data_IF_713885914912
#
_entry.id   IF_713885914912
#
_cell.length_a   1.000
_cell.length_b   1.000
_cell.length_c   1.000
_cell.angle_alpha   90.00
_cell.angle_beta   90.00
_cell.angle_gamma   90.00
#
_symmetry.space_group_name_H-M   'P 1'
#
loop_
_entity.id
_entity.type
_entity.pdbx_description
1 polymer ?
#
# COMPACT_ATOMS: atom_id res chain seq x y z
N UNK A 1 22.20 -2.33 -38.43
CA UNK A 1 21.99 -2.02 -39.46
C UNK A 1 22.46 -0.31 -39.79
N UNK A 2 21.33 0.56 -38.91
CA UNK A 2 21.87 2.08 -38.94
C UNK A 2 23.34 2.94 -38.42
N UNK A 3 23.72 1.97 -37.20
CA UNK A 3 25.06 2.33 -36.65
C UNK A 3 24.81 2.93 -35.30
N UNK A 4 23.55 3.01 -35.21
CA UNK A 4 23.18 3.93 -34.00
C UNK A 4 22.98 3.03 -32.10
N UNK A 5 23.81 3.22 -31.34
CA UNK A 5 23.78 3.20 -29.83
C UNK A 5 22.34 3.51 -29.48
N UNK A 6 21.95 1.54 -28.72
CA UNK A 6 20.43 2.37 -28.66
C UNK A 6 20.60 1.64 -27.54
N UNK A 7 20.07 1.73 -26.28
CA UNK A 7 19.54 1.51 -25.36
C UNK A 7 18.25 1.12 -25.03
N UNK A 8 17.74 -0.27 -24.52
CA UNK A 8 16.18 -0.64 -24.76
C UNK A 8 15.96 -1.08 -22.88
N UNK A 9 14.88 -0.38 -22.76
CA UNK A 9 14.15 -1.04 -21.56
C UNK A 9 12.81 -0.80 -22.12
N UNK A 10 12.16 -1.98 -21.31
CA UNK A 10 10.97 -3.05 -22.17
C UNK A 10 10.02 -2.51 -20.58
N UNK A 11 8.97 -2.50 -21.27
CA UNK A 11 8.13 -2.45 -20.05
C UNK A 11 6.65 -3.02 -20.42
N UNK A 12 6.62 -4.17 -19.78
CA UNK A 12 6.07 -5.54 -20.27
C UNK A 12 4.86 -5.93 -19.32
N UNK A 13 4.40 -7.29 -19.46
CA UNK A 13 3.77 -7.51 -18.10
C UNK A 13 4.16 -8.74 -17.18
N UNK A 14 5.27 -8.80 -17.47
CA UNK A 14 6.64 -9.12 -16.83
C UNK A 14 6.89 -7.76 -15.57
N UNK A 15 6.72 -6.99 -16.03
CA UNK A 15 7.24 -5.75 -15.69
C UNK A 15 8.38 -5.18 -16.47
N UNK A 16 9.04 -4.10 -15.61
CA UNK A 16 10.09 -2.83 -16.27
C UNK A 16 11.55 -3.95 -16.28
N UNK A 17 12.04 -4.05 -17.30
CA UNK A 17 13.63 -5.09 -17.72
C UNK A 17 14.21 -4.09 -18.13
N UNK A 18 15.32 -3.72 -17.99
CA UNK A 18 16.80 -3.17 -18.70
C UNK A 18 16.31 -1.75 -18.28
N UNK A 19 15.81 -1.64 -16.88
CA UNK A 19 15.64 0.28 -16.88
C UNK A 19 16.78 0.75 -16.96
N UNK A 20 16.33 1.77 -17.58
CA UNK A 20 17.42 3.10 -18.18
C UNK A 20 17.98 3.79 -17.42
N UNK A 21 19.15 3.51 -16.89
CA UNK A 21 19.75 4.27 -15.55
C UNK A 21 19.63 6.24 -15.59
N UNK A 22 19.54 7.07 -14.86
CA UNK A 22 20.11 8.30 -14.76
C UNK A 22 20.73 8.54 -15.95
N UNK A 23 22.07 7.69 -15.78
CA UNK A 23 23.15 8.17 -16.59
C UNK A 23 22.98 7.80 -18.17
N UNK A 24 22.16 6.94 -18.56
CA UNK A 24 21.43 6.43 -19.51
C UNK A 24 20.81 7.93 -20.39
N UNK A 25 20.03 8.52 -19.23
CA UNK A 25 18.99 9.24 -19.83
C UNK A 25 19.78 10.28 -20.44
N UNK A 26 21.04 11.10 -19.33
CA UNK A 26 21.82 11.97 -19.12
C UNK A 26 22.37 11.65 -20.73
N UNK A 27 23.10 10.86 -21.21
CA UNK A 27 23.74 10.68 -22.47
C UNK A 27 22.90 10.35 -23.36
N UNK A 28 21.82 9.98 -23.20
CA UNK A 28 20.89 10.09 -24.49
C UNK A 28 20.55 11.58 -25.65
N UNK A 29 20.72 11.04 -26.85
CA UNK A 29 20.33 12.73 -27.25
C UNK A 29 19.08 12.52 -27.84
N UNK A 30 18.21 11.49 -27.70
CA UNK A 30 16.49 11.74 -27.70
C UNK A 30 15.95 9.92 -27.42
N UNK A 31 14.61 10.42 -26.82
CA UNK A 31 14.03 9.29 -25.78
C UNK A 31 13.24 9.07 -27.35
N UNK A 32 12.99 8.09 -27.76
CA UNK A 32 11.74 7.34 -28.02
C UNK A 32 10.78 6.31 -27.03
N UNK A 33 9.70 6.89 -27.09
CA UNK A 33 8.77 5.95 -26.17
C UNK A 33 7.29 5.19 -27.13
N UNK A 34 7.69 4.52 -27.17
CA UNK A 34 6.28 3.29 -28.05
C UNK A 34 5.83 2.85 -27.00
N UNK A 35 4.90 3.13 -26.59
CA UNK A 35 3.97 2.82 -25.73
C UNK A 35 2.36 2.96 -25.32
N UNK A 36 1.65 1.46 -25.56
CA UNK A 36 0.18 2.44 -24.99
C UNK A 36 -0.33 2.23 -23.60
N UNK A 37 0.56 2.18 -22.77
CA UNK A 37 0.18 2.09 -21.19
C UNK A 37 1.03 3.21 -20.57
N UNK A 38 0.71 3.54 -19.49
CA UNK A 38 1.21 4.50 -18.97
C UNK A 38 2.84 4.35 -18.70
N UNK A 39 3.53 4.90 -18.90
CA UNK A 39 4.80 5.37 -18.90
C UNK A 39 5.55 6.47 -17.75
N UNK A 40 6.70 6.30 -16.97
CA UNK A 40 6.97 7.02 -16.02
C UNK A 40 7.67 8.15 -16.78
N UNK A 41 7.34 9.31 -16.85
CA UNK A 41 7.42 10.51 -17.92
C UNK A 41 8.54 11.40 -16.94
N UNK A 42 8.53 11.80 -16.17
CA UNK A 42 8.95 12.51 -15.63
C UNK A 42 10.74 12.85 -15.49
N UNK A 43 11.42 11.36 -15.00
CA UNK A 43 12.78 11.00 -15.23
C UNK A 43 13.20 11.60 -16.78
N UNK A 44 12.55 12.04 -17.66
CA UNK A 44 13.02 12.23 -18.87
C UNK A 44 12.70 13.91 -19.34
N UNK A 45 12.45 14.33 -18.17
CA UNK A 45 12.27 15.95 -18.15
C UNK A 45 13.70 16.37 -19.04
N UNK A 46 13.88 17.67 -19.76
CA UNK A 46 14.48 18.58 -20.42
C UNK A 46 15.27 17.70 -21.64
N UNK A 47 14.84 15.80 -22.00
CA UNK A 47 15.06 15.61 -22.87
C UNK A 47 14.11 15.80 -24.15
N UNK A 48 14.88 15.72 -25.93
CA UNK A 48 14.27 15.25 -26.66
C UNK A 48 13.58 14.14 -26.88
N UNK A 49 11.91 14.34 -26.97
CA UNK A 49 11.10 13.31 -26.94
C UNK A 49 10.41 13.06 -28.15
N UNK A 50 10.10 11.73 -28.36
CA UNK A 50 9.03 11.20 -29.30
C UNK A 50 7.91 10.14 -28.48
N UNK A 51 7.07 10.07 -28.64
CA UNK A 51 5.88 9.23 -28.14
C UNK A 51 4.93 8.86 -29.36
N UNK A 52 4.87 7.67 -29.66
CA UNK A 52 3.93 7.00 -29.99
C UNK A 52 3.75 5.92 -29.57
N UNK A 53 2.29 5.14 -30.02
CA UNK A 53 1.97 4.13 -29.97
C UNK A 53 2.97 2.73 -30.11
N UNK A 54 2.90 1.80 -29.33
CA UNK A 54 3.99 0.69 -29.83
C UNK A 54 3.43 0.04 -31.25
N UNK A 55 2.43 0.04 -31.89
CA UNK A 55 2.42 -0.50 -33.08
C UNK A 55 3.30 0.45 -34.23
N UNK A 56 3.68 1.55 -33.73
CA UNK A 56 4.48 2.14 -34.71
C UNK A 56 6.18 2.24 -34.17
N UNK A 57 6.24 1.66 -33.08
CA UNK A 57 7.56 1.21 -32.72
C UNK A 57 7.76 0.21 -33.61
N UNK A 58 6.98 -0.93 -33.62
CA UNK A 58 7.05 -2.07 -34.20
C UNK A 58 7.35 -2.15 -36.25
N UNK A 59 6.63 -1.06 -36.72
CA UNK A 59 6.29 -1.08 -37.83
C UNK A 59 7.10 0.32 -38.43
N UNK A 60 7.59 1.20 -37.49
CA UNK A 60 7.78 2.44 -38.30
C UNK A 60 9.12 2.65 -37.59
N UNK A 61 10.73 1.65 -37.26
CA UNK A 61 11.43 1.52 -36.28
C UNK A 61 12.51 2.85 -37.15
N UNK A 62 12.77 2.69 -38.09
CA UNK A 62 13.67 3.57 -39.30
C UNK A 62 13.36 4.84 -38.48
N UNK A 63 11.99 5.28 -39.07
CA UNK A 63 11.62 6.91 -39.22
C UNK A 63 11.45 7.32 -37.97
N UNK A 64 11.09 6.76 -37.04
CA UNK A 64 11.57 7.17 -35.41
C UNK A 64 12.64 7.16 -34.78
N UNK A 65 13.69 6.49 -35.55
CA UNK A 65 15.25 6.63 -35.21
C UNK A 65 15.56 7.46 -36.01
N UNK A 66 15.43 8.07 -37.17
CA UNK A 66 15.82 9.23 -38.06
C UNK A 66 15.45 10.63 -37.51
N UNK A 67 14.07 10.68 -37.18
CA UNK A 67 13.32 11.40 -36.42
C UNK A 67 14.28 11.86 -34.91
N UNK A 68 14.48 10.89 -34.19
CA UNK A 68 15.17 11.10 -33.27
C UNK A 68 16.58 11.54 -33.38
N UNK A 69 17.49 11.45 -34.65
CA UNK A 69 18.66 11.66 -34.81
C UNK A 69 18.94 12.94 -35.67
N UNK A 70 17.73 13.83 -36.39
CA UNK A 70 17.91 14.93 -36.97
C UNK A 70 17.37 15.97 -35.87
N UNK A 71 17.04 16.05 -34.99
CA UNK A 71 17.21 16.54 -33.96
C UNK A 71 15.41 17.66 -33.40
N UNK A 72 14.56 17.31 -34.98
CA UNK A 72 13.30 18.01 -34.63
C UNK A 72 12.18 17.90 -33.94
N UNK A 73 12.45 16.87 -32.85
CA UNK A 73 11.78 16.44 -31.54
C UNK A 73 11.61 17.48 -30.55
N UNK A 74 10.66 17.95 -29.79
CA UNK A 74 9.78 18.54 -28.80
C UNK A 74 10.86 18.15 -28.01
N UNK A 75 11.26 19.23 -26.82
CA UNK A 75 11.62 18.80 -25.15
C UNK A 75 10.43 18.39 -24.62
N UNK A 76 10.68 17.29 -24.12
CA UNK A 76 9.83 17.09 -23.20
C UNK A 76 10.37 17.87 -21.64
N UNK A 77 8.95 18.77 -21.36
CA UNK A 77 8.82 18.79 -20.11
C UNK A 77 7.72 18.71 -19.23
N UNK A 78 8.15 18.12 -18.18
CA UNK A 78 7.03 17.56 -16.91
C UNK A 78 6.79 18.90 -16.53
N UNK A 79 4.53 18.56 -16.28
CA UNK A 79 4.03 19.72 -15.73
C UNK A 79 4.31 19.46 -13.91
N UNK A 80 4.45 19.10 -13.44
CA UNK A 80 5.40 19.28 -12.05
C UNK A 80 7.11 19.59 -12.25
N UNK A 81 7.48 20.98 -11.85
CA UNK A 81 8.55 21.29 -11.86
C UNK A 81 9.09 20.78 -10.63
N UNK A 82 9.20 19.50 -10.95
CA UNK A 82 9.81 18.26 -10.07
C UNK A 82 10.90 18.13 -10.15
N UNK A 83 12.47 19.13 -9.69
CA UNK A 83 13.71 18.72 -9.71
C UNK A 83 13.87 17.14 -9.94
N UNK A 84 14.32 17.29 -10.71
CA UNK A 84 14.76 15.61 -11.08
C UNK A 84 15.03 15.15 -10.05
N UNK A 85 14.45 14.36 -9.58
CA UNK A 85 14.98 13.73 -8.52
C UNK A 85 16.51 12.91 -8.87
N UNK A 86 17.27 13.48 -8.24
CA UNK A 86 18.85 13.45 -8.90
C UNK A 86 18.55 11.50 -7.77
N UNK A 87 18.53 11.25 -9.48
CA UNK A 87 18.21 9.11 -8.96
C UNK A 87 19.88 8.62 -8.68
N UNK A 88 20.45 9.28 -7.45
CA UNK A 88 21.82 8.81 -6.70
C UNK A 88 21.67 7.56 -6.99
N UNK A 89 22.61 6.58 -7.44
CA UNK A 89 23.01 5.37 -7.63
C UNK A 89 23.53 5.13 -6.59
N UNK A 90 23.26 5.84 -5.17
CA UNK A 90 24.11 4.88 -4.00
C UNK A 90 22.85 4.11 -3.72
N UNK A 91 23.55 3.03 -3.35
CA UNK A 91 23.13 1.67 -3.05
C UNK A 91 22.01 2.33 -2.04
N UNK A 92 20.79 2.44 -2.13
CA UNK A 92 19.49 2.61 -1.21
C UNK A 92 19.87 1.85 0.11
N UNK A 93 20.20 2.52 1.13
CA UNK A 93 20.22 1.78 2.14
C UNK A 93 19.14 0.45 2.19
N UNK A 94 19.48 -0.92 3.01
CA UNK A 94 18.62 -2.07 2.80
C UNK A 94 16.97 -1.32 3.62
N UNK A 95 17.06 -0.71 4.59
CA UNK A 95 16.50 -0.08 5.44
C UNK A 95 16.08 0.95 4.69
N UNK A 96 15.77 1.68 4.04
CA UNK A 96 15.11 2.93 2.80
C UNK A 96 14.50 1.78 1.86
N UNK A 97 15.11 0.88 0.95
CA UNK A 97 14.36 0.03 0.34
C UNK A 97 13.05 -0.47 1.64
N UNK A 98 13.11 -1.26 2.80
CA UNK A 98 12.25 -1.81 3.19
C UNK A 98 11.36 -0.66 3.22
N UNK A 99 11.56 0.47 3.90
CA UNK A 99 10.50 1.76 4.40
C UNK A 99 9.90 2.15 2.86
N UNK A 100 10.78 2.37 1.85
CA UNK A 100 9.82 2.33 0.61
C UNK A 100 8.51 0.88 -0.02
N UNK A 101 8.73 -0.15 0.06
CA UNK A 101 7.85 -1.12 0.27
C UNK A 101 7.08 -0.92 1.37
N UNK A 102 7.08 -0.90 2.06
CA UNK A 102 6.05 -0.79 3.59
C UNK A 102 5.48 0.12 3.14
N UNK A 103 6.03 1.73 2.57
CA UNK A 103 4.77 2.88 2.68
C UNK A 103 4.49 2.83 1.06
N UNK A 104 4.54 1.73 0.36
CA UNK A 104 3.65 1.69 -0.99
C UNK A 104 2.63 0.76 -0.42
N UNK A 105 2.52 -0.31 0.59
CA UNK A 105 1.67 -1.29 1.32
C UNK A 105 0.64 0.09 1.55
N UNK A 106 1.00 0.87 2.56
CA UNK A 106 0.46 1.91 3.84
C UNK A 106 -0.26 2.71 3.14
N UNK A 107 0.01 3.57 1.83
CA UNK A 107 -0.44 4.59 1.17
C UNK A 107 -1.82 3.88 0.36
N UNK A 108 -1.57 2.97 0.02
CA UNK A 108 -2.62 2.31 -1.05
C UNK A 108 -3.79 1.38 -0.51
N UNK A 109 -3.89 0.76 1.31
CA UNK A 109 -4.35 0.49 1.82
C UNK A 109 -5.23 1.67 2.67
N UNK A 110 -4.47 3.04 3.03
CA UNK A 110 -5.12 4.00 3.76
C UNK A 110 -7.02 4.18 3.01
N UNK A 111 -7.30 4.74 1.76
CA UNK A 111 -8.25 4.90 0.83
C UNK A 111 -9.56 3.79 1.71
N UNK A 112 -8.94 2.41 1.47
CA UNK A 112 -10.21 1.55 2.29
C UNK A 112 -10.41 1.93 3.91
N UNK A 113 -8.90 2.19 4.81
CA UNK A 113 -9.74 2.44 5.78
C UNK A 113 -10.38 3.77 6.00
N UNK A 114 -10.00 4.97 5.48
CA UNK A 114 -10.66 5.71 5.43
C UNK A 114 -12.34 5.47 5.02
N UNK A 115 -12.97 4.98 3.69
CA UNK A 115 -14.05 4.77 3.42
C UNK A 115 -14.92 3.86 4.16
N UNK A 116 -13.95 2.59 4.71
CA UNK A 116 -14.42 1.66 5.58
C UNK A 116 -14.74 2.25 6.69
N UNK A 117 -14.05 3.27 7.35
CA UNK A 117 -14.05 3.56 8.82
C UNK A 117 -15.35 4.21 8.85
N UNK A 118 -15.40 5.54 8.05
CA UNK A 118 -16.48 6.60 8.51
C UNK A 118 -17.30 5.53 8.29
N UNK A 119 -18.00 4.92 7.01
CA UNK A 119 -19.22 3.90 6.69
C UNK A 119 -19.60 3.16 8.16
N UNK A 120 -18.22 2.66 8.98
CA UNK A 120 -18.62 2.23 10.32
C UNK A 120 -19.02 3.06 11.10
N UNK A 121 -18.61 4.10 11.22
CA UNK A 121 -18.73 5.21 12.22
C UNK A 121 -20.04 5.55 12.01
N UNK A 122 -20.74 6.20 10.62
CA UNK A 122 -22.21 6.12 10.30
C UNK A 122 -22.91 5.24 10.59
N UNK A 123 -22.50 4.23 10.60
CA UNK A 123 -23.68 3.10 11.45
C UNK A 123 -23.78 3.41 12.55
N UNK A 124 -22.88 3.62 13.58
CA UNK A 124 -22.88 3.61 14.93
C UNK A 124 -23.53 5.04 14.99
N UNK A 125 -23.63 6.05 14.44
CA UNK A 125 -24.34 7.02 14.49
C UNK A 125 -25.77 6.88 14.39
N UNK A 126 -26.04 6.58 13.29
CA UNK A 126 -27.08 5.95 12.87
C UNK A 126 -28.23 5.52 14.09
N UNK A 127 -27.75 4.24 14.35
CA UNK A 127 -28.19 3.69 15.66
C UNK A 127 -28.25 3.98 16.84
N UNK A 128 -26.87 5.23 17.09
CA UNK A 128 -27.23 5.77 18.12
C UNK A 128 -28.36 6.71 18.06
N UNK A 129 -28.56 7.35 17.18
CA UNK A 129 -29.82 8.54 17.04
C UNK A 129 -31.40 7.92 16.92
N UNK A 130 -31.37 6.77 16.44
CA UNK A 130 -32.89 5.79 15.97
C UNK A 130 -32.87 4.83 17.63
N UNK A 131 -32.02 5.09 18.30
CA UNK A 131 -32.16 4.48 19.47
C UNK A 131 -31.92 2.58 19.37
N UNK A 132 -30.81 2.48 20.20
CA UNK A 132 -31.16 0.86 20.40
C UNK A 132 -31.01 0.57 21.91
N UNK A 133 -31.91 -0.24 21.87
CA UNK A 133 -32.48 -0.91 23.77
C UNK A 133 -30.85 -1.13 24.43
N UNK A 134 -30.75 -1.04 25.85
CA UNK A 134 -29.34 -1.59 26.37
C UNK A 134 -29.06 -2.69 26.25
N UNK A 135 -30.19 -3.58 26.30
CA UNK A 135 -30.18 -5.08 26.11
C UNK A 135 -29.38 -5.84 24.82
N UNK A 136 -29.79 -4.54 23.60
CA UNK A 136 -29.37 -5.14 22.48
C UNK A 136 -28.06 -3.99 22.09
N UNK A 137 -27.36 -3.48 22.85
CA UNK A 137 -26.35 -2.45 23.04
C UNK A 137 -24.92 -3.12 21.95
N UNK A 138 -24.85 -4.62 22.09
CA UNK A 138 -24.35 -5.65 21.36
C UNK A 138 -24.21 -5.69 19.57
N UNK A 139 -24.97 -5.35 19.55
CA UNK A 139 -26.11 -5.11 17.95
C UNK A 139 -25.61 -3.42 17.35
N UNK A 140 -24.65 -3.04 18.51
CA UNK A 140 -24.55 -1.17 17.70
C UNK A 140 -23.79 -0.95 16.41
N UNK A 141 -24.67 -0.41 16.02
CA UNK A 141 -24.41 -0.26 13.81
C UNK A 141 -24.60 -1.17 13.33
N UNK A 142 -25.76 -2.08 13.91
CA UNK A 142 -26.26 -3.12 12.70
C UNK A 142 -28.14 -3.64 13.41
N UNK A 143 -28.41 -2.78 14.14
CA UNK A 143 -29.35 -3.00 15.06
C UNK A 143 -30.26 -2.57 13.73
N UNK A 144 -30.75 -1.55 13.36
CA UNK A 144 -31.43 -0.64 11.87
C UNK A 144 -30.97 -0.94 11.16
N UNK A 145 -32.06 -1.45 9.68
CA UNK A 145 -31.78 -2.18 8.46
C UNK A 145 -30.80 -1.01 8.01
N UNK A 146 -30.95 0.48 8.14
CA UNK A 146 -29.92 1.20 7.69
C UNK A 146 -28.80 1.13 8.19
N UNK A 147 -28.52 1.46 9.20
CA UNK A 147 -27.14 1.16 10.16
C UNK A 147 -26.34 -0.39 9.27
N UNK A 148 -27.01 -1.62 9.61
CA UNK A 148 -26.48 -2.11 9.08
C UNK A 148 -26.22 -2.30 7.55
N UNK A 149 -26.83 -1.54 6.58
CA UNK A 149 -26.48 -1.44 5.33
C UNK A 149 -24.79 -0.63 5.31
N UNK A 150 -24.97 0.01 6.33
CA UNK A 150 -23.81 0.96 6.29
C UNK A 150 -22.52 0.21 6.78
N UNK A 151 -22.86 -0.69 8.03
CA UNK A 151 -22.16 -1.41 8.38
C UNK A 151 -21.61 -2.29 7.76
N UNK A 152 -22.29 -3.17 6.92
CA UNK A 152 -21.56 -4.22 5.75
C UNK A 152 -21.02 -3.65 4.96
N UNK A 153 -21.18 -2.48 4.22
CA UNK A 153 -20.57 -1.91 2.81
C UNK A 153 -19.41 -1.46 3.58
N UNK A 154 -19.13 -0.79 4.48
CA UNK A 154 -17.93 -0.21 5.60
C UNK A 154 -17.37 -1.20 5.89
N UNK A 155 -17.79 -2.56 6.36
CA UNK A 155 -16.76 -3.83 6.79
C UNK A 155 -16.43 -3.95 5.38
N UNK A 156 -16.73 -4.86 4.47
CA UNK A 156 -16.55 -5.03 2.97
C UNK A 156 -15.03 -4.00 2.22
N UNK A 157 -15.04 -2.37 2.99
CA UNK A 157 -14.30 -1.88 2.50
C UNK A 157 -12.68 -2.19 3.29
N UNK A 158 -13.46 -2.13 4.72
CA UNK A 158 -12.13 -1.99 5.74
C UNK A 158 -11.61 -3.79 5.60
N UNK A 159 -12.58 -4.48 5.63
CA UNK A 159 -11.72 -6.01 5.27
C UNK A 159 -10.86 -6.15 4.00
N UNK A 160 -10.70 -5.06 3.24
CA UNK A 160 -9.39 -5.47 2.19
C UNK A 160 -8.35 -4.60 2.70
N UNK A 161 -8.44 -4.23 3.79
CA UNK A 161 -7.04 -2.69 4.43
C UNK A 161 -5.98 -4.10 3.93
N UNK A 162 -5.70 -5.15 4.60
CA UNK A 162 -4.65 -6.20 4.81
C UNK A 162 -4.54 -7.05 3.50
N UNK A 163 -5.11 -7.42 2.97
CA UNK A 163 -5.11 -7.85 1.17
C UNK A 163 -4.28 -6.88 0.25
N UNK A 164 -5.25 -5.35 0.71
CA UNK A 164 -4.40 -4.38 -0.20
C UNK A 164 -3.15 -3.72 0.19
N UNK A 165 -2.89 -3.84 1.43
CA UNK A 165 -1.51 -3.32 1.98
C UNK A 165 -0.24 -4.52 1.28
N UNK A 166 -0.81 -5.90 1.80
CA UNK A 166 0.20 -6.87 1.81
C UNK A 166 0.12 -7.04 -0.05
N UNK A 167 -0.34 -6.51 -0.90
CA UNK A 167 -0.59 -6.48 -2.48
C UNK A 167 0.35 -5.70 -3.18
N UNK A 168 0.42 -4.43 -2.28
CA UNK A 168 0.72 -3.41 -2.86
C UNK A 168 2.61 -2.93 -2.32
N UNK A 169 2.58 -4.23 -0.86
CA UNK A 169 3.95 -4.38 -0.81
C UNK A 169 4.62 -5.64 -1.43
N UNK A 170 3.84 -6.14 -2.09
CA UNK A 170 4.62 -7.47 -3.09
C UNK A 170 4.69 -6.71 -4.30
N UNK A 171 3.54 -5.89 -4.72
CA UNK A 171 3.65 -5.25 -5.98
C UNK A 171 5.10 -4.26 -6.18
N UNK A 172 5.30 -3.48 -4.82
CA UNK A 172 6.69 -2.65 -5.15
C UNK A 172 7.42 -3.79 -5.39
N UNK A 173 8.13 -4.77 -5.03
CA UNK A 173 9.37 -5.95 -5.06
C UNK A 173 9.25 -6.56 -6.10
N UNK A 174 7.93 -7.11 -6.87
CA UNK A 174 7.69 -7.58 -7.94
C UNK A 174 6.80 -7.92 -8.97
N UNK A 175 6.41 -6.11 -8.89
CA UNK A 175 5.44 -5.74 -9.76
C UNK A 175 4.14 -6.71 -10.38
N UNK A 176 3.60 -6.18 -11.43
CA UNK A 176 2.13 -7.12 -11.38
C UNK A 176 2.12 -8.45 -11.05
N UNK A 177 3.34 -9.80 -11.49
CA UNK A 177 3.10 -10.71 -11.62
C UNK A 177 3.37 -10.88 -9.55
N UNK A 178 4.02 -10.22 -8.84
CA UNK A 178 2.98 -10.44 -6.86
C UNK A 178 1.87 -9.89 -6.92
N UNK A 179 0.99 -9.32 -7.51
CA UNK A 179 -0.10 -8.48 -7.23
C UNK A 179 -1.17 -9.80 -6.46
N UNK A 180 -1.52 -11.16 -7.31
CA UNK A 180 -2.35 -12.34 -6.54
C UNK A 180 -1.85 -13.06 -5.48
N UNK A 181 -0.59 -12.95 -5.60
CA UNK A 181 0.44 -13.67 -4.03
C UNK A 181 0.24 -12.80 -2.66
N UNK A 182 0.46 -11.46 -3.00
CA UNK A 182 0.43 -9.73 -1.92
C UNK A 182 -1.12 -10.22 -1.13
N UNK A 183 -2.24 -10.31 -2.50
CA UNK A 183 -3.26 -10.19 -1.72
C UNK A 183 -3.65 -11.62 -1.31
N UNK A 184 -3.49 -12.84 -1.55
CA UNK A 184 -3.62 -13.69 -0.73
C UNK A 184 -2.87 -14.09 0.91
N UNK A 185 -1.20 -13.25 0.84
CA UNK A 185 -0.97 -12.96 1.83
C UNK A 185 -1.60 -12.58 3.01
N UNK A 186 -2.04 -11.31 2.44
CA UNK A 186 -2.94 -10.25 3.14
C UNK A 186 -4.38 -10.91 3.75
N UNK A 187 -5.17 -11.73 2.70
CA UNK A 187 -6.35 -12.34 3.12
C UNK A 187 -5.81 -13.74 3.84
N UNK A 188 -5.10 -14.66 4.07
CA UNK A 188 -4.55 -15.37 5.12
C UNK A 188 -4.03 -14.66 6.16
N UNK A 189 -3.14 -13.33 6.67
CA UNK A 189 -3.25 -13.38 7.71
C UNK A 189 -4.60 -12.52 8.18
N UNK A 190 -5.42 -12.09 7.37
CA UNK A 190 -6.51 -11.67 7.76
C UNK A 190 -7.30 -12.69 8.31
N UNK A 191 -8.30 -14.03 7.91
CA UNK A 191 -8.69 -14.50 7.97
C UNK A 191 -8.57 -15.57 9.27
N UNK A 192 -6.85 -15.27 9.14
CA UNK A 192 -6.09 -16.91 10.21
C UNK A 192 -6.08 -17.99 9.97
N UNK A 193 -5.74 -18.26 8.96
CA UNK A 193 -5.59 -19.39 8.45
C UNK A 193 -3.85 -19.94 8.89
N UNK A 194 -4.16 -21.21 9.61
CA UNK A 194 -2.69 -21.70 9.65
C UNK A 194 -2.39 -23.14 9.99
N UNK A 195 -1.77 -23.77 9.43
CA UNK A 195 -1.46 -25.40 9.81
C UNK A 195 -2.29 -25.71 10.65
N UNK A 196 -3.13 -26.91 10.60
CA UNK A 196 -3.79 -27.58 11.29
C UNK A 196 -5.05 -26.94 11.73
N UNK A 197 -5.32 -25.67 11.33
CA UNK A 197 -6.39 -24.25 11.48
C UNK A 197 -6.63 -23.63 10.51
N UNK A 198 -6.94 -24.84 9.38
CA UNK A 198 -8.03 -25.04 8.32
C UNK A 198 -9.06 -25.49 8.68
N UNK A 199 -10.28 -24.91 8.36
CA UNK A 199 -11.85 -25.46 8.39
C UNK A 199 -11.79 -26.24 7.35
N UNK A 200 -11.96 -27.30 6.92
CA UNK A 200 -12.38 -28.42 5.96
C UNK A 200 -13.63 -28.92 6.43
N UNK A 201 -14.30 -29.61 5.61
CA UNK A 201 -15.64 -30.40 5.45
C UNK A 201 -15.51 -31.64 5.28
N UNK A 202 -14.90 -32.53 6.58
CA UNK A 202 -15.11 -34.03 6.86
C UNK A 202 -16.66 -34.56 7.17
N UNK A 203 -16.62 -35.44 6.08
CA UNK A 203 -17.86 -36.14 6.23
C UNK A 203 -19.00 -35.42 6.39
N UNK A 204 -19.10 -34.12 5.22
CA UNK A 204 -19.92 -33.11 5.19
C UNK A 204 -20.27 -32.12 6.61
N UNK A 205 -19.62 -32.20 7.72
CA UNK A 205 -19.81 -31.27 8.70
C UNK A 205 -18.70 -29.87 8.84
N UNK A 206 -19.04 -28.86 9.22
CA UNK A 206 -17.86 -28.14 8.71
C UNK A 206 -17.07 -28.11 10.15
N UNK A 207 -15.66 -28.37 9.90
CA UNK A 207 -14.86 -27.86 11.23
C UNK A 207 -14.72 -26.33 11.67
N UNK A 208 -15.73 -25.67 11.93
CA UNK A 208 -15.97 -24.61 12.49
C UNK A 208 -14.81 -24.07 13.39
N UNK A 209 -14.60 -25.47 14.38
CA UNK A 209 -13.91 -25.00 15.76
C UNK A 209 -12.53 -24.78 15.57
N UNK A 210 -11.97 -24.80 13.96
CA UNK A 210 -10.38 -24.84 13.79
C UNK A 210 -10.09 -23.39 13.26
N UNK A 211 -10.86 -22.53 13.45
CA UNK A 211 -10.46 -21.04 12.87
C UNK A 211 -9.32 -20.75 13.74
N UNK A 212 -8.49 -20.44 12.23
CA UNK A 212 -7.19 -19.70 13.43
C UNK A 212 -7.35 -18.45 13.47
N UNK A 213 -6.49 -17.57 14.66
CA UNK A 213 -6.64 -16.54 15.22
C UNK A 213 -5.53 -15.98 13.48
N UNK A 214 -6.61 -14.80 13.66
CA UNK A 214 -5.64 -13.62 12.88
C UNK A 214 -4.59 -12.78 13.52
N UNK A 215 -3.72 -13.09 12.07
CA UNK A 215 -2.34 -12.53 12.29
C UNK A 215 -2.49 -10.94 12.47
N UNK A 216 -3.89 -10.42 12.11
CA UNK A 216 -3.86 -9.40 11.65
C UNK A 216 -2.55 -8.42 10.96
N UNK A 217 -2.37 -7.42 10.87
CA UNK A 217 -1.54 -6.27 10.02
C UNK A 217 -0.01 -7.26 10.65
N UNK A 218 0.55 -7.54 11.02
CA UNK A 218 2.06 -8.03 11.31
C UNK A 218 1.73 -8.70 10.43
N UNK A 219 0.88 -10.11 10.23
CA UNK A 219 1.01 -10.95 9.43
C UNK A 219 0.82 -10.47 8.18
N UNK A 220 -0.06 -9.35 7.55
CA UNK A 220 0.15 -9.13 5.96
C UNK A 220 1.51 -8.30 5.71
N UNK A 221 1.72 -7.34 6.94
CA UNK A 221 3.98 -6.69 6.71
C UNK A 221 4.52 -7.94 6.23
N UNK A 222 4.43 -8.90 7.17
CA UNK A 222 5.72 -10.29 6.66
C UNK A 222 5.00 -10.84 5.38
N UNK A 223 3.90 -11.38 5.26
CA UNK A 223 3.10 -11.56 4.34
C UNK A 223 3.41 -11.20 3.05
N UNK A 224 3.34 -10.03 3.22
CA UNK A 224 3.45 -9.26 1.79
C UNK A 224 4.74 -8.99 1.25
N UNK A 225 5.84 -8.45 2.47
CA UNK A 225 7.45 -9.10 2.29
C UNK A 225 7.63 -10.35 1.15
N UNK A 226 7.54 -11.55 1.80
CA UNK A 226 7.71 -13.04 1.71
C UNK A 226 6.79 -13.28 0.39
N UNK A 227 5.91 -12.67 0.12
CA UNK A 227 5.24 -12.88 -1.54
C UNK A 227 5.54 -12.15 -2.64
N UNK A 228 6.16 -11.04 -2.14
CA UNK A 228 6.98 -10.08 -3.63
C UNK A 228 8.55 -10.89 -3.65
N UNK A 229 9.09 -11.13 -2.37
CA UNK A 229 10.35 -12.18 -2.33
C UNK A 229 10.51 -13.40 -3.40
N UNK A 230 9.34 -14.13 -2.96
CA UNK A 230 8.67 -15.38 -3.50
C UNK A 230 8.64 -15.32 -5.12
N UNK A 231 7.80 -14.21 -5.31
CA UNK A 231 7.51 -14.24 -6.93
C UNK A 231 8.76 -13.56 -7.08
N UNK A 232 9.77 -13.17 -6.73
CA UNK A 232 10.77 -12.35 -7.36
C UNK A 232 11.56 -13.46 -7.69
N UNK A 233 11.95 -14.42 -6.69
CA UNK A 233 12.66 -16.00 -6.74
C UNK A 233 12.18 -16.55 -8.05
N UNK A 234 10.80 -16.94 -8.16
CA UNK A 234 10.44 -17.41 -9.36
C UNK A 234 10.39 -16.83 -10.63
N UNK A 235 10.06 -15.60 -10.55
CA UNK A 235 11.04 -14.85 -11.73
C UNK A 235 12.17 -14.70 -12.75
N UNK A 236 13.17 -14.90 -11.51
CA UNK A 236 14.76 -15.11 -11.79
C UNK A 236 15.15 -16.74 -12.02
N UNK A 237 14.33 -17.59 -10.89
CA UNK A 237 15.12 -18.99 -11.00
C UNK A 237 14.32 -19.77 -12.16
N UNK A 238 12.88 -19.19 -12.61
CA UNK A 238 12.15 -20.15 -13.76
C UNK A 238 12.31 -19.70 -14.90
N UNK A 239 13.54 -20.25 -15.38
CA UNK A 239 13.37 -20.45 -17.27
C UNK A 239 12.98 -20.62 -17.77
N UNK A 240 12.25 -20.06 -18.92
CA UNK A 240 11.53 -20.67 -19.79
C UNK A 240 11.78 -20.10 -21.62
N UNK A 241 11.36 -20.87 -22.36
CA UNK A 241 11.96 -20.38 -23.60
C UNK A 241 11.05 -18.84 -24.36
N UNK A 242 11.81 -18.36 -25.37
CA UNK A 242 11.29 -17.54 -25.55
C UNK A 242 9.84 -17.15 -25.61
N UNK A 243 9.30 -18.23 -26.22
CA UNK A 243 7.85 -18.61 -27.06
C UNK A 243 7.03 -18.63 -25.72
N UNK A 244 7.59 -18.86 -24.65
CA UNK A 244 6.93 -19.26 -23.34
C UNK A 244 6.65 -18.35 -22.59
N UNK A 245 7.75 -16.85 -22.87
CA UNK A 245 7.57 -15.94 -21.85
C UNK A 245 6.15 -15.16 -21.66
N UNK A 246 5.12 -15.42 -22.23
CA UNK A 246 4.10 -14.60 -22.33
C UNK A 246 3.10 -15.39 -21.24
N UNK A 247 3.32 -16.52 -21.29
CA UNK A 247 2.67 -17.97 -20.51
C UNK A 247 3.34 -17.85 -18.86
N UNK A 248 4.24 -17.54 -18.60
CA UNK A 248 5.01 -17.48 -17.58
C UNK A 248 4.68 -16.16 -16.84
N UNK A 249 4.61 -15.05 -17.43
CA UNK A 249 3.84 -13.84 -16.68
C UNK A 249 2.65 -13.70 -16.35
N UNK A 250 1.85 -14.21 -17.59
CA UNK A 250 0.31 -14.44 -17.27
C UNK A 250 -0.22 -15.55 -16.14
N UNK A 251 0.62 -16.59 -16.31
CA UNK A 251 0.22 -17.85 -15.68
C UNK A 251 1.40 -18.35 -14.45
N UNK A 252 2.32 -18.61 -15.20
CA UNK A 252 3.59 -19.30 -13.96
C UNK A 252 3.45 -18.71 -13.07
N UNK A 253 3.96 -17.23 -13.11
CA UNK A 253 3.96 -16.65 -12.04
C UNK A 253 2.99 -16.55 -11.19
N UNK A 254 1.74 -15.54 -11.22
CA UNK A 254 0.64 -15.52 -10.67
C UNK A 254 0.39 -17.07 -9.76
N UNK A 255 0.32 -17.95 -10.58
CA UNK A 255 -0.18 -19.28 -9.92
C UNK A 255 0.94 -20.28 -9.14
N UNK A 256 2.21 -19.92 -9.36
CA UNK A 256 3.29 -20.19 -8.12
C UNK A 256 3.36 -19.66 -7.18
N UNK A 257 3.54 -18.12 -7.68
CA UNK A 257 3.53 -16.99 -6.70
C UNK A 257 2.62 -17.15 -5.21
N UNK A 258 0.88 -17.90 -5.91
CA UNK A 258 0.14 -17.96 -4.89
C UNK A 258 -0.04 -19.07 -3.95
N UNK A 259 0.39 -20.22 -4.69
CA UNK A 259 0.80 -21.34 -3.97
C UNK A 259 1.37 -21.40 -2.73
N UNK A 260 2.88 -21.21 -3.17
CA UNK A 260 4.31 -20.71 -2.60
C UNK A 260 3.79 -19.82 -1.30
N UNK A 261 3.72 -18.92 -1.82
CA UNK A 261 3.32 -17.62 -0.72
C UNK A 261 1.51 -18.47 0.33
N UNK A 262 1.03 -18.64 -0.64
CA UNK A 262 -0.53 -19.54 0.37
C UNK A 262 0.41 -20.33 1.13
N UNK A 263 1.02 -21.66 0.97
CA UNK A 263 1.50 -22.78 1.90
C UNK A 263 2.26 -21.82 2.89
N UNK A 264 3.49 -20.89 2.78
CA UNK A 264 4.45 -20.13 3.76
C UNK A 264 3.60 -19.41 4.31
N UNK A 265 2.40 -18.36 4.31
CA UNK A 265 1.64 -18.33 5.38
C UNK A 265 1.08 -18.90 5.94
N UNK A 266 1.08 -20.20 5.67
CA UNK A 266 0.00 -21.11 6.43
C UNK A 266 1.06 -21.10 7.85
N UNK A 267 2.41 -21.57 7.25
CA UNK A 267 3.20 -21.54 8.83
C UNK A 267 3.31 -20.23 9.40
N UNK A 268 3.85 -18.74 8.88
CA UNK A 268 3.95 -17.59 9.22
C UNK A 268 2.76 -17.05 9.91
N UNK A 269 1.67 -17.78 9.70
CA UNK A 269 0.41 -17.16 10.52
C UNK A 269 0.65 -17.31 11.90
N UNK A 270 1.29 -18.29 12.40
CA UNK A 270 1.10 -19.12 13.52
C UNK A 270 2.35 -17.95 14.66
N UNK A 271 3.06 -17.89 14.19
CA UNK A 271 3.97 -17.15 15.15
C UNK A 271 3.31 -15.82 15.03
N UNK A 272 2.90 -15.30 13.72
CA UNK A 272 2.56 -13.66 13.99
C UNK A 272 0.97 -13.48 14.58
N UNK A 273 0.35 -14.40 14.81
CA UNK A 273 -0.74 -14.28 15.37
C UNK A 273 -0.60 -14.52 17.15
N UNK A 274 0.61 -15.34 17.22
CA UNK A 274 0.88 -15.34 18.39
C UNK A 274 1.70 -13.64 19.27
N UNK A 275 2.54 -13.34 17.94
CA UNK A 275 2.82 -11.95 18.82
C UNK A 275 1.62 -10.51 18.30
N UNK A 276 0.63 -10.69 17.60
CA UNK A 276 -0.39 -10.41 17.62
C UNK A 276 -1.87 -10.14 18.91
N UNK A 277 -1.33 -11.21 19.59
CA UNK A 277 -2.20 -11.69 20.50
C UNK A 277 -1.79 -11.04 21.71
N UNK A 278 -0.48 -11.12 22.13
CA UNK A 278 0.59 -10.60 22.80
C UNK A 278 0.63 -9.18 23.26
N UNK A 279 0.35 -8.87 21.94
CA UNK A 279 0.57 -6.97 21.86
C UNK A 279 -0.80 -6.60 22.05
N UNK A 280 -2.41 -7.44 21.67
CA UNK A 280 -3.14 -6.81 22.18
C UNK A 280 -3.54 -6.98 23.53
N UNK A 281 -3.00 -8.13 24.29
CA UNK A 281 -3.35 -8.51 26.00
C UNK A 281 -2.58 -7.62 26.39
N UNK A 282 -1.16 -7.24 26.19
CA UNK A 282 0.28 -6.41 26.36
C UNK A 282 -1.05 -4.82 26.50
N UNK A 283 -1.76 -4.27 25.22
CA UNK A 283 -2.51 -2.90 25.39
C UNK A 283 -3.69 -3.00 26.20
N UNK A 284 -4.59 -4.31 25.98
CA UNK A 284 -5.46 -4.19 26.69
C UNK A 284 -5.02 -4.09 28.78
N UNK A 285 -4.15 -4.97 28.68
CA UNK A 285 -3.54 -4.50 30.32
C UNK A 285 -2.91 -3.78 30.71
N UNK A 286 -3.15 -2.61 29.93
CA UNK A 286 -2.58 -1.38 29.88
C UNK A 286 -3.52 -0.50 30.67
N UNK A 287 -3.49 -0.17 32.42
CA UNK A 287 -4.11 0.32 33.31
C UNK A 287 -3.44 1.66 33.75
N UNK A 288 -4.32 3.00 33.93
CA UNK A 288 -3.47 4.22 34.32
C UNK A 288 -2.65 4.77 34.04
N UNK A 289 -1.45 4.51 34.95
CA UNK A 289 -0.12 5.27 34.40
C UNK A 289 0.68 5.35 32.70
N UNK A 290 0.32 3.67 32.55
CA UNK A 290 1.11 3.04 31.40
C UNK A 290 0.58 3.06 30.22
N UNK A 291 -1.26 3.41 30.53
CA UNK A 291 -1.73 3.80 28.75
C UNK A 291 -1.67 5.37 28.65
N UNK A 292 -1.56 6.17 29.87
CA UNK A 292 -0.87 7.63 29.71
C UNK A 292 0.12 7.72 28.76
N UNK A 293 1.46 7.17 29.53
CA UNK A 293 2.42 6.98 28.56
C UNK A 293 2.47 6.48 27.70
N UNK A 294 1.59 5.70 26.60
CA UNK A 294 1.29 5.42 25.66
C UNK A 294 1.04 6.40 24.94
N UNK A 295 0.03 7.48 25.31
CA UNK A 295 -1.11 8.41 24.54
C UNK A 295 -0.22 9.58 24.08
N UNK A 296 1.18 9.62 25.45
CA UNK A 296 1.45 10.68 24.91
C UNK A 296 2.71 10.45 24.41
N UNK A 297 3.58 8.91 23.97
CA UNK A 297 4.68 8.91 23.32
C UNK A 297 3.59 8.63 21.84
N UNK A 298 2.40 8.13 21.68
CA UNK A 298 1.76 7.77 20.63
C UNK A 298 1.48 9.17 19.72
N UNK A 299 0.58 10.46 20.52
CA UNK A 299 0.42 11.09 20.35
C UNK A 299 1.25 12.61 19.84
N UNK A 300 2.68 12.39 20.63
CA UNK A 300 3.55 12.74 20.72
C UNK A 300 4.10 12.52 18.86
N UNK A 301 4.54 11.49 19.10
CA UNK A 301 5.46 10.89 17.40
C UNK A 301 4.35 11.79 16.52
N UNK A 302 2.83 11.34 16.17
CA UNK A 302 2.17 12.31 15.63
C UNK A 302 2.21 13.55 15.51
N UNK A 303 2.74 14.71 16.18
CA UNK A 303 3.14 15.96 16.03
C UNK A 303 4.38 16.13 15.66
N UNK A 304 5.14 15.67 15.64
CA UNK A 304 6.53 15.60 15.42
C UNK A 304 7.29 16.04 14.19
N UNK A 305 6.29 15.43 12.76
CA UNK A 305 6.70 15.61 11.77
C UNK A 305 5.93 16.01 10.95
N UNK A 306 4.55 16.38 11.64
CA UNK A 306 3.46 16.84 10.70
C UNK A 306 3.42 15.94 9.28
N UNK A 307 3.15 14.86 9.42
CA UNK A 307 3.07 13.73 8.69
C UNK A 307 4.20 13.24 7.78
N UNK A 308 5.17 13.42 8.19
CA UNK A 308 6.66 12.60 8.08
C UNK A 308 6.96 11.06 8.54
N UNK A 309 8.42 10.66 8.51
CA UNK A 309 8.45 9.36 9.15
C UNK A 309 7.80 8.57 10.36
N UNK A 310 7.93 9.90 11.39
CA UNK A 310 7.54 9.37 12.62
C UNK A 310 6.53 9.12 12.97
N UNK A 311 5.04 9.98 12.06
CA UNK A 311 3.88 10.15 12.13
C UNK A 311 3.87 8.85 11.12
N UNK A 312 4.01 8.80 10.49
CA UNK A 312 3.74 7.15 9.73
C UNK A 312 3.86 6.22 9.97
N UNK A 313 4.38 6.35 10.86
CA UNK A 313 5.35 4.93 11.84
C UNK A 313 4.80 4.87 13.17
N UNK A 314 3.87 5.86 13.55
CA UNK A 314 2.71 5.40 14.92
C UNK A 314 1.29 5.58 13.91
N UNK A 315 1.18 6.29 13.00
CA UNK A 315 0.04 5.52 12.33
C UNK A 315 -0.09 4.13 11.92
N UNK A 316 1.23 3.43 11.38
CA UNK A 316 0.92 2.18 10.85
C UNK A 316 0.61 1.19 12.30
N UNK A 317 1.57 2.06 13.17
CA UNK A 317 1.39 1.31 14.79
C UNK A 317 -0.02 1.13 14.55
N UNK A 318 -0.47 2.68 14.95
CA UNK A 318 -2.04 2.41 15.25
C UNK A 318 -3.05 1.80 14.43
N UNK A 319 -2.90 1.41 13.38
CA UNK A 319 -4.21 1.02 12.21
C UNK A 319 -3.47 -0.37 12.35
N UNK A 320 -2.59 -1.05 12.63
CA UNK A 320 -2.18 -2.50 12.80
C UNK A 320 -2.87 -3.23 13.91
N UNK A 321 -3.41 -1.83 15.07
CA UNK A 321 -4.30 -2.58 15.74
C UNK A 321 -6.03 -2.56 15.84
N UNK A 322 -6.13 -1.81 14.85
CA UNK A 322 -7.43 -1.57 14.32
C UNK A 322 -7.77 -3.07 13.94
N UNK A 323 -7.26 -3.88 12.99
CA UNK A 323 -7.73 -5.03 12.37
C UNK A 323 -8.28 -5.67 13.10
N UNK A 324 -7.86 -6.28 14.69
CA UNK A 324 -8.70 -7.37 15.86
C UNK A 324 -9.62 -6.83 16.29
N UNK A 325 -9.81 -4.91 16.92
CA UNK A 325 -10.52 -4.58 17.37
C UNK A 325 -11.66 -3.86 16.74
N UNK A 326 -11.61 -3.58 15.87
CA UNK A 326 -12.74 -2.25 14.99
C UNK A 326 -14.24 -2.82 15.74
N UNK A 327 -14.53 -4.02 15.29
CA UNK A 327 -15.58 -4.85 15.72
C UNK A 327 -15.90 -4.87 17.34
N UNK A 328 -14.98 -5.19 18.08
CA UNK A 328 -15.49 -4.75 19.86
C UNK A 328 -15.36 -3.12 20.33
N UNK A 329 -15.32 -1.83 19.69
CA UNK A 329 -15.20 -0.86 19.98
C UNK A 329 -14.08 0.32 19.98
N UNK A 330 -12.78 -0.55 18.73
CA UNK A 330 -11.27 -0.03 18.31
C UNK A 330 -10.32 0.31 19.02
N UNK A 331 -9.32 0.59 18.75
CA UNK A 331 -8.17 0.54 19.36
C UNK A 331 -8.11 1.77 20.04
N UNK A 332 -7.31 1.41 21.90
CA UNK A 332 -6.50 2.54 22.02
C UNK A 332 -5.34 3.28 21.59
N UNK A 333 -4.65 2.69 21.20
CA UNK A 333 -3.44 3.25 20.25
C UNK A 333 -4.03 3.86 19.96
N UNK A 334 -4.84 3.77 18.35
CA UNK A 334 -5.57 4.03 17.23
C UNK A 334 -5.93 5.57 17.60
N UNK A 335 -6.83 5.32 18.75
CA UNK A 335 -7.72 6.63 19.17
C UNK A 335 -6.58 7.58 19.47
N UNK A 336 -5.22 7.56 20.33
CA UNK A 336 -4.25 7.72 20.86
C UNK A 336 -3.38 8.71 19.91
N UNK A 337 -3.23 8.15 18.51
CA UNK A 337 -2.61 8.58 17.17
C UNK A 337 -3.48 9.66 16.61
N UNK A 338 -5.32 8.95 16.44
CA UNK A 338 -6.03 10.07 16.08
C UNK A 338 -6.24 11.15 16.83
N UNK A 339 -6.19 11.46 18.11
CA UNK A 339 -5.80 12.25 18.54
C UNK A 339 -5.18 13.23 18.96
N UNK A 340 -3.96 12.21 18.61
CA UNK A 340 -2.79 13.48 18.74
C UNK A 340 -2.20 14.27 17.28
N UNK A 341 -2.68 13.30 16.00
CA UNK A 341 -2.64 13.77 14.59
C UNK A 341 -3.38 14.97 14.56
N UNK A 342 -4.64 15.03 14.98
CA UNK A 342 -5.59 15.97 14.43
C UNK A 342 -4.99 17.46 15.51
N UNK A 343 -4.25 17.06 16.11
CA UNK A 343 -3.85 18.48 17.17
C UNK A 343 -3.07 19.70 16.37
N UNK A 344 -1.75 19.21 15.71
CA UNK A 344 -1.37 20.07 14.81
C UNK A 344 -2.11 20.83 13.58
N UNK A 345 -3.04 20.29 12.77
CA UNK A 345 -3.61 21.24 11.76
C UNK A 345 -4.91 21.76 12.39
N UNK A 346 -5.30 21.09 13.86
CA UNK A 346 -6.24 22.33 14.16
C UNK A 346 -5.53 23.26 15.06
N UNK A 347 -4.73 23.21 15.96
CA UNK A 347 -3.87 24.52 15.89
C UNK A 347 -3.75 25.33 15.32
N UNK A 348 -3.07 25.31 14.13
CA UNK A 348 -2.54 26.36 13.44
C UNK A 348 -4.40 26.37 12.73
N UNK A 349 -4.77 26.11 12.09
CA UNK A 349 -6.22 26.24 11.81
C UNK A 349 -6.80 27.87 12.71
N UNK A 350 -7.00 27.22 13.87
CA UNK A 350 -7.04 28.29 14.59
C UNK A 350 -6.21 29.10 15.02
N UNK A 351 -4.85 29.05 15.51
CA UNK A 351 -4.10 30.17 15.17
C UNK A 351 -4.09 31.11 13.94
N UNK A 352 -4.27 30.43 13.02
CA UNK A 352 -4.44 31.73 11.56
C UNK A 352 -6.13 32.37 11.92
N UNK A 353 -6.98 31.59 12.32
CA UNK A 353 -8.20 32.61 12.52
C UNK A 353 -7.89 33.40 13.48
N UNK A 354 -7.55 33.08 15.11
CA UNK A 354 -7.53 34.13 16.03
C UNK A 354 -5.98 35.32 15.41
N UNK A 355 -5.22 34.77 15.05
CA UNK A 355 -3.91 35.70 15.34
C UNK A 355 -3.53 35.95 14.27
N UNK A 356 -4.82 36.37 12.80
CA UNK A 356 -4.82 36.82 11.66
C UNK A 356 -3.38 37.96 11.17
N UNK A 357 -3.08 38.86 12.14
CA UNK A 357 -2.59 40.09 11.61
C UNK A 357 -1.00 39.37 11.77
N UNK A 358 -0.91 38.33 12.61
CA UNK A 358 0.63 37.41 13.19
C UNK A 358 0.92 36.70 11.15
N UNK A 359 -0.07 36.38 10.57
CA UNK A 359 0.34 35.31 9.37
C UNK A 359 0.33 36.05 8.24
N UNK A 360 0.82 35.46 6.81
CA UNK A 360 0.42 36.23 5.82
C UNK A 360 -0.39 35.88 5.14
N UNK A 361 -1.10 36.63 4.31
CA UNK A 361 -2.10 35.77 3.63
C UNK A 361 -2.12 34.81 3.02
N UNK A 362 -0.74 34.31 2.52
CA UNK A 362 -0.91 32.61 2.40
C UNK A 362 -0.37 31.52 2.82
N UNK A 363 -0.22 32.39 4.31
CA UNK A 363 -0.32 31.19 5.65
C UNK A 363 -1.63 31.33 5.88
N UNK A 364 -2.36 31.91 6.06
CA UNK A 364 -4.35 31.95 6.30
C UNK A 364 -4.56 31.26 5.68
N UNK A 365 -4.03 31.19 3.99
CA UNK A 365 -4.90 30.30 2.99
C UNK A 365 -4.51 28.73 3.22
N UNK A 366 -2.96 28.40 3.65
CA UNK A 366 -2.63 27.15 3.94
C UNK A 366 -3.25 27.01 5.06
N UNK A 367 -3.61 27.61 5.99
CA UNK A 367 -4.43 26.52 7.54
C UNK A 367 -6.04 27.15 7.04
N UNK A 368 -6.42 27.28 6.55
CA UNK A 368 -8.24 26.83 5.93
C UNK A 368 -8.07 25.25 4.93
N UNK A 369 -6.65 24.88 4.53
CA UNK A 369 -7.15 23.88 4.01
C UNK A 369 -5.72 22.67 4.58
N UNK A 370 -5.10 22.79 5.45
CA UNK A 370 -4.10 22.11 6.26
C UNK A 370 -5.18 21.44 7.63
#
# INVERSE_FOLDING_TARGET
EMGVGIKVETNGASGVGNQLTAEDIRKAKAIIIAADKAVEMDRFDGKPLINRPVADGIRKTEELINLALSGDTEVYRAANGAKAATASNEKQSLGGALYKHLMSGVSQMLPFVIGGGIMIALAFLIDGALGVPNENLGNLGSYHELASMFMKIGGAAFGLMLPVFACYVAYSIAEKPGLVAGFVAGAIAKEGFAFGKIPYAAGGEATSTLAGVSSGFLGALVGGFIAGALVLAIKKYVKVPRSLEGAKSILLLPLLGTILTGFVMLAVNIPMAAINTAMNDFLGGLGGGSAVLLGIVLGGMMAVDMGGPVNKAAYVFGTGTLAATVSSGGSVAMAAVMAGGMVPPLAIFVATLLFKDKFTKEERNSGLTN
#
